data_IF_301393393602
#
_entry.id   IF_301393393602
#
_cell.length_a   1.000
_cell.length_b   1.000
_cell.length_c   1.000
_cell.angle_alpha   90.00
_cell.angle_beta   90.00
_cell.angle_gamma   90.00
#
_symmetry.space_group_name_H-M   'P 1'
#
loop_
_entity.id
_entity.type
_entity.pdbx_description
1 polymer ?
#
# COMPACT_ATOMS: atom_id res chain seq x y z
N UNK A 1 9.52 -28.21 29.84
CA UNK A 1 10.53 -26.80 29.64
C UNK A 1 9.79 -25.88 28.35
N UNK A 2 9.98 -25.02 28.68
CA UNK A 2 9.08 -23.79 27.79
C UNK A 2 9.79 -24.04 26.03
N UNK A 3 8.88 -24.07 25.31
CA UNK A 3 9.08 -23.69 23.69
C UNK A 3 9.84 -22.82 23.30
N UNK A 4 9.86 -21.97 23.90
CA UNK A 4 11.16 -20.60 23.60
C UNK A 4 12.30 -21.10 23.93
N UNK A 5 12.41 -21.33 25.26
CA UNK A 5 13.83 -22.00 25.54
C UNK A 5 14.24 -23.38 24.73
N UNK A 6 13.49 -23.80 24.28
CA UNK A 6 14.02 -24.80 23.30
C UNK A 6 14.43 -24.20 22.01
N UNK A 7 14.05 -23.83 21.42
CA UNK A 7 13.90 -23.22 20.03
C UNK A 7 15.30 -22.31 20.55
N UNK A 8 15.45 -21.18 21.64
CA UNK A 8 16.87 -20.46 22.00
C UNK A 8 18.00 -20.97 22.26
N UNK A 9 18.12 -22.27 22.43
CA UNK A 9 19.14 -23.75 22.54
C UNK A 9 19.31 -23.79 21.36
N UNK A 10 18.29 -23.98 20.42
CA UNK A 10 18.54 -24.82 19.34
C UNK A 10 19.48 -23.84 18.39
N UNK A 11 18.76 -22.47 18.44
CA UNK A 11 19.48 -21.35 17.91
C UNK A 11 20.96 -20.96 17.87
N UNK A 12 21.38 -21.04 19.29
CA UNK A 12 22.55 -20.93 20.12
C UNK A 12 23.56 -22.39 19.54
N UNK A 13 22.90 -23.69 19.68
CA UNK A 13 23.67 -24.56 18.68
C UNK A 13 23.82 -24.48 17.47
N UNK A 14 23.26 -24.04 17.06
CA UNK A 14 23.24 -23.95 15.16
C UNK A 14 24.09 -22.68 15.22
N UNK A 15 23.97 -21.57 15.47
CA UNK A 15 25.40 -20.69 15.71
C UNK A 15 26.98 -21.02 15.67
N UNK A 16 27.05 -21.39 17.01
CA UNK A 16 28.54 -22.84 16.92
C UNK A 16 28.35 -23.22 16.12
N UNK A 17 27.76 -24.06 15.46
CA UNK A 17 27.57 -24.83 14.41
C UNK A 17 27.98 -24.75 12.92
N UNK A 18 28.15 -23.28 13.01
CA UNK A 18 27.91 -22.93 11.66
C UNK A 18 29.27 -21.59 11.73
N UNK A 19 30.04 -22.05 12.87
CA UNK A 19 31.53 -20.72 13.05
C UNK A 19 31.36 -19.95 13.88
N UNK A 20 29.78 -19.76 14.50
CA UNK A 20 29.15 -18.34 15.29
C UNK A 20 30.58 -18.95 16.37
N UNK A 21 31.00 -17.53 16.87
CA UNK A 21 32.03 -17.22 18.34
C UNK A 21 30.89 -16.74 19.58
N UNK A 22 31.24 -16.71 20.44
CA UNK A 22 30.20 -16.52 22.15
C UNK A 22 30.63 -14.80 21.55
N UNK A 23 31.77 -14.36 21.40
CA UNK A 23 32.12 -13.08 21.26
C UNK A 23 31.30 -12.41 19.95
N UNK A 24 31.23 -13.28 19.22
CA UNK A 24 30.34 -12.28 18.22
C UNK A 24 28.73 -12.47 18.13
N UNK A 25 28.23 -13.50 18.86
CA UNK A 25 27.10 -13.57 19.63
C UNK A 25 26.48 -12.71 20.65
N UNK A 26 27.44 -12.16 21.29
CA UNK A 26 27.58 -11.18 22.43
C UNK A 26 27.66 -9.85 21.73
N UNK A 27 28.12 -9.86 20.95
CA UNK A 27 28.63 -8.47 19.97
C UNK A 27 26.97 -8.00 18.57
N UNK A 28 26.62 -9.73 18.07
CA UNK A 28 25.55 -9.49 17.46
C UNK A 28 24.41 -8.63 18.93
N UNK A 29 23.95 -9.03 19.80
CA UNK A 29 22.85 -9.00 20.86
C UNK A 29 22.75 -7.57 21.55
N UNK A 30 24.21 -7.28 21.30
CA UNK A 30 24.35 -5.66 21.68
C UNK A 30 24.75 -4.59 20.73
N UNK A 31 24.56 -4.92 19.14
CA UNK A 31 24.95 -3.96 18.23
C UNK A 31 23.75 -4.17 17.07
N UNK A 32 22.28 -3.31 17.18
CA UNK A 32 21.03 -3.27 16.96
C UNK A 32 21.39 -3.29 15.09
N UNK A 33 22.53 -2.69 14.71
CA UNK A 33 22.89 -2.53 13.04
C UNK A 33 23.33 -3.67 12.64
N UNK A 34 24.33 -4.37 13.73
CA UNK A 34 24.64 -5.95 13.13
C UNK A 34 23.37 -6.59 13.01
N UNK A 35 22.49 -6.38 13.91
CA UNK A 35 21.18 -7.07 14.26
C UNK A 35 20.47 -7.15 13.15
N UNK A 36 20.50 -5.79 12.42
CA UNK A 36 19.37 -5.81 11.07
C UNK A 36 20.09 -6.39 10.13
N UNK A 37 21.43 -6.06 9.85
CA UNK A 37 21.88 -6.82 9.06
C UNK A 37 22.13 -8.45 8.61
N UNK A 38 22.27 -9.26 9.66
CA UNK A 38 22.02 -10.54 10.04
C UNK A 38 20.15 -10.56 9.17
N UNK A 39 19.14 -9.66 9.95
CA UNK A 39 18.15 -10.19 9.85
C UNK A 39 17.53 -10.11 8.16
N UNK A 40 18.01 -8.61 7.70
CA UNK A 40 17.90 -8.19 6.49
C UNK A 40 18.65 -9.41 5.45
N UNK A 41 19.85 -10.07 5.60
CA UNK A 41 20.64 -11.19 4.46
C UNK A 41 19.61 -12.69 4.84
N UNK A 42 18.83 -12.47 5.98
CA UNK A 42 18.32 -13.72 6.17
C UNK A 42 16.89 -13.54 5.29
N UNK A 43 16.25 -12.65 5.26
CA UNK A 43 14.90 -12.12 4.73
C UNK A 43 15.25 -11.65 3.07
N UNK A 44 16.53 -11.85 2.87
CA UNK A 44 16.54 -11.94 1.20
C UNK A 44 17.18 -13.22 0.82
N UNK A 45 17.41 -13.55 1.66
CA UNK A 45 17.46 -15.54 1.70
C UNK A 45 16.49 -16.12 0.91
N UNK A 46 15.32 -15.68 2.35
CA UNK A 46 14.46 -16.23 2.42
C UNK A 46 13.23 -15.60 1.47
N UNK A 47 13.23 -14.56 0.57
CA UNK A 47 12.99 -13.86 0.04
C UNK A 47 11.50 -13.56 1.48
N UNK A 48 11.21 -13.38 2.27
CA UNK A 48 10.23 -12.83 3.08
C UNK A 48 9.79 -11.26 3.12
N UNK A 49 8.56 -10.94 3.37
CA UNK A 49 8.36 -9.58 3.55
C UNK A 49 8.69 -9.25 4.95
N UNK A 50 9.73 -7.77 5.20
CA UNK A 50 10.12 -7.39 6.65
C UNK A 50 8.74 -6.60 7.46
N UNK A 51 7.24 -6.55 6.57
CA UNK A 51 6.74 -5.34 7.01
C UNK A 51 5.24 -6.63 7.34
N UNK A 52 5.53 -7.86 7.55
CA UNK A 52 5.07 -9.04 7.54
C UNK A 52 3.84 -8.28 9.39
N UNK A 53 2.22 -8.52 9.64
CA UNK A 53 1.88 -8.33 10.29
C UNK A 53 0.81 -9.51 10.66
N UNK A 54 0.78 -10.32 11.84
CA UNK A 54 -0.49 -11.24 12.63
C UNK A 54 -1.92 -10.50 11.91
N UNK A 55 -2.62 -11.48 11.83
CA UNK A 55 -4.12 -10.95 12.01
C UNK A 55 -4.38 -9.95 12.91
N UNK A 56 -3.76 -10.44 13.96
CA UNK A 56 -4.47 -9.72 14.92
C UNK A 56 -3.82 -8.28 15.63
N UNK A 57 -2.02 -8.11 14.98
CA UNK A 57 -2.02 -6.66 14.44
C UNK A 57 -2.87 -6.15 13.28
N UNK A 58 -3.11 -6.29 12.72
CA UNK A 58 -3.81 -6.41 11.56
C UNK A 58 -5.40 -5.85 11.79
N UNK A 59 -6.03 -5.94 12.51
CA UNK A 59 -7.41 -6.54 13.47
C UNK A 59 -6.95 -5.20 13.98
N UNK A 60 -6.28 -4.87 15.01
CA UNK A 60 -6.00 -3.85 15.89
C UNK A 60 -5.89 -2.49 15.49
N UNK A 61 -4.66 -2.76 14.33
CA UNK A 61 -4.36 -1.84 13.76
C UNK A 61 -5.87 -0.90 12.96
N UNK A 62 -6.62 -1.54 12.51
CA UNK A 62 -8.18 -1.69 11.85
C UNK A 62 -9.14 -0.64 13.06
N UNK A 63 -9.28 -1.45 14.23
CA UNK A 63 -10.12 -1.14 15.11
C UNK A 63 -9.58 0.41 16.11
N UNK A 64 -8.36 0.82 15.92
CA UNK A 64 -7.71 1.86 16.10
C UNK A 64 -8.36 3.07 14.95
N UNK A 65 -8.07 2.83 13.68
CA UNK A 65 -8.46 3.71 12.83
C UNK A 65 -10.12 3.62 12.91
N UNK A 66 -10.97 2.28 13.10
CA UNK A 66 -12.33 2.67 12.75
C UNK A 66 -12.74 3.47 14.07
N UNK A 67 -12.11 3.67 15.35
CA UNK A 67 -12.37 4.30 16.07
C UNK A 67 -12.44 6.01 16.38
N UNK A 68 -11.10 6.22 15.81
CA UNK A 68 -10.59 7.17 15.63
C UNK A 68 -11.13 7.94 14.26
N UNK A 69 -11.70 7.19 13.58
CA UNK A 69 -12.68 7.77 12.17
C UNK A 69 -13.94 7.59 12.44
N UNK A 70 -14.26 7.16 13.41
CA UNK A 70 -15.73 6.98 13.78
C UNK A 70 -16.50 6.28 12.15
N UNK A 71 -16.01 5.16 11.97
CA UNK A 71 -16.54 4.89 10.83
C UNK A 71 -17.13 3.53 10.74
N UNK A 72 -17.83 3.19 12.56
CA UNK A 72 -18.68 2.28 12.49
C UNK A 72 -19.04 1.28 12.09
N UNK A 73 -17.71 0.29 11.68
CA UNK A 73 -17.14 -0.91 11.40
C UNK A 73 -17.60 -1.99 12.79
N UNK A 74 -18.64 -2.50 12.97
CA UNK A 74 -18.74 -3.32 14.07
C UNK A 74 -18.13 -4.69 14.39
N UNK A 75 -18.44 -5.00 15.49
CA UNK A 75 -17.35 -6.06 16.24
C UNK A 75 -17.99 -7.35 15.33
N UNK A 76 -18.94 -7.83 14.66
CA UNK A 76 -19.41 -8.54 13.90
C UNK A 76 -18.43 -8.76 12.70
N UNK A 77 -18.07 -7.72 11.99
CA UNK A 77 -17.16 -7.94 10.95
C UNK A 77 -16.23 -7.95 11.59
N UNK A 78 -15.33 -7.54 12.57
CA UNK A 78 -13.87 -7.98 13.10
C UNK A 78 -14.03 -9.49 13.81
N UNK A 79 -14.89 -9.97 13.88
CA UNK A 79 -14.72 -11.64 14.38
C UNK A 79 -14.98 -12.49 13.18
N UNK A 80 -15.81 -12.24 11.59
CA UNK A 80 -15.86 -12.24 10.58
C UNK A 80 -14.39 -12.27 10.17
N UNK A 81 -13.50 -11.59 10.01
CA UNK A 81 -12.26 -11.11 9.20
C UNK A 81 -11.24 -11.72 10.67
N UNK A 82 -11.24 -12.28 11.44
CA UNK A 82 -10.77 -12.42 12.81
C UNK A 82 -10.19 -14.31 11.90
N UNK A 83 -11.75 -14.89 11.54
CA UNK A 83 -11.75 -15.96 11.58
C UNK A 83 -11.83 -16.82 9.56
N UNK A 84 -11.29 -15.75 9.36
CA UNK A 84 -11.32 -15.73 7.57
C UNK A 84 -10.11 -15.08 6.88
N UNK A 85 -9.52 -14.60 7.80
CA UNK A 85 -8.08 -14.27 7.09
C UNK A 85 -6.93 -15.38 6.38
N UNK A 86 -6.75 -15.51 5.36
CA UNK A 86 -5.85 -15.83 4.41
C UNK A 86 -4.51 -16.03 5.17
N UNK A 87 -3.85 -16.93 4.55
CA UNK A 87 -2.32 -16.74 5.03
C UNK A 87 -1.71 -15.75 4.51
N UNK A 88 -0.80 -15.73 4.98
CA UNK A 88 0.48 -14.62 4.61
C UNK A 88 1.11 -14.91 3.23
N UNK A 89 0.76 -13.99 2.03
CA UNK A 89 1.26 -14.61 0.90
C UNK A 89 2.59 -14.48 0.74
N UNK A 90 2.91 -15.54 -0.41
CA UNK A 90 4.94 -15.04 -0.51
C UNK A 90 5.52 -14.02 -1.15
N UNK A 91 6.39 -13.69 -0.73
CA UNK A 91 6.92 -12.84 -1.60
C UNK A 91 7.43 -11.48 -0.86
N UNK A 92 9.07 -11.31 -0.86
CA UNK A 92 9.53 -9.88 -0.63
C UNK A 92 8.73 -8.67 -0.30
N UNK A 93 7.81 -8.34 -1.27
CA UNK A 93 6.91 -7.05 -1.20
C UNK A 93 5.34 -7.69 -1.82
N UNK A 94 5.13 -8.67 -1.25
CA UNK A 94 3.75 -9.30 -0.91
C UNK A 94 2.77 -9.47 0.36
N UNK A 95 1.54 -8.59 -0.06
CA UNK A 95 0.77 -8.34 1.13
C UNK A 95 -0.34 -9.18 1.54
N UNK A 96 -1.06 -9.26 2.60
CA UNK A 96 -2.54 -9.60 3.54
C UNK A 96 -2.51 -8.04 4.08
N UNK A 97 -3.72 -7.67 3.29
CA UNK A 97 -4.42 -6.26 3.25
C UNK A 97 -6.03 -6.36 3.81
N UNK A 98 -6.85 -4.96 3.79
CA UNK A 98 -7.93 -5.17 3.87
C UNK A 98 -8.57 -4.46 2.62
N UNK A 99 -9.44 -4.58 1.73
CA UNK A 99 -10.48 -3.41 1.13
C UNK A 99 -11.34 -2.89 1.85
N UNK A 100 -11.41 -1.51 2.12
CA UNK A 100 -12.39 -1.18 3.21
C UNK A 100 -13.07 0.06 2.41
N UNK A 101 -14.17 -0.27 1.95
CA UNK A 101 -15.07 1.03 1.23
C UNK A 101 -16.73 1.31 1.93
N UNK A 102 -16.78 2.20 1.81
CA UNK A 102 -18.22 3.31 2.52
C UNK A 102 -19.16 4.07 1.12
N UNK A 103 -19.88 4.33 1.28
CA UNK A 103 -21.58 3.95 0.10
C UNK A 103 -21.25 3.46 -0.82
N UNK A 104 -21.86 4.09 -1.31
CA UNK A 104 -22.54 3.53 -3.05
C UNK A 104 -22.08 4.42 -4.22
N UNK A 105 -21.47 4.14 -5.46
CA UNK A 105 -21.16 4.93 -6.17
C UNK A 105 -20.53 6.18 -6.24
N UNK A 106 -20.56 6.97 -7.11
CA UNK A 106 -19.69 8.32 -7.06
C UNK A 106 -19.36 8.89 -5.42
N UNK A 107 -20.66 9.13 -5.01
CA UNK A 107 -20.69 9.66 -3.29
C UNK A 107 -20.26 8.14 -2.45
N UNK A 108 -19.64 7.35 -2.74
CA UNK A 108 -19.41 6.11 -2.18
C UNK A 108 -17.43 6.35 -2.07
N UNK A 109 -17.28 6.41 -3.44
CA UNK A 109 -15.75 6.78 -4.37
C UNK A 109 -15.40 7.53 -2.92
N UNK A 110 -16.29 8.81 -3.44
CA UNK A 110 -15.61 9.81 -2.75
C UNK A 110 -15.60 9.92 -1.23
N UNK A 111 -16.60 9.61 -0.36
CA UNK A 111 -16.31 9.19 1.25
C UNK A 111 -15.21 8.21 1.35
N UNK A 112 -15.03 7.41 0.44
CA UNK A 112 -13.84 5.96 0.66
C UNK A 112 -12.26 6.41 0.52
N UNK A 113 -11.90 7.31 -0.79
CA UNK A 113 -10.99 7.66 -0.60
C UNK A 113 -10.68 9.19 0.54
N UNK A 114 -11.35 10.11 0.70
CA UNK A 114 -11.43 10.99 1.93
C UNK A 114 -11.27 10.07 3.44
N UNK A 115 -11.73 9.24 3.55
CA UNK A 115 -11.86 8.48 4.86
C UNK A 115 -10.17 7.77 5.15
N UNK A 116 -9.80 7.51 3.86
CA UNK A 116 -8.40 6.81 3.70
C UNK A 116 -7.40 7.96 4.22
N UNK A 117 -7.69 8.95 3.01
CA UNK A 117 -6.91 10.47 3.48
C UNK A 117 -6.57 10.51 4.89
N UNK A 118 -7.56 10.62 5.26
CA UNK A 118 -7.46 11.27 6.85
C UNK A 118 -7.05 9.85 7.74
N UNK A 119 -7.11 8.65 7.27
CA UNK A 119 -6.49 7.24 8.18
C UNK A 119 -4.98 7.80 8.29
N UNK A 120 -4.66 7.95 6.90
CA UNK A 120 -3.26 8.27 6.72
C UNK A 120 -2.57 9.71 6.89
N UNK A 121 -3.49 10.83 7.12
CA UNK A 121 -3.10 11.55 8.05
C UNK A 121 -2.76 11.37 9.41
N UNK A 122 -3.52 10.88 10.11
CA UNK A 122 -3.17 9.52 11.45
C UNK A 122 -2.12 9.02 11.82
N UNK A 123 -1.18 8.72 10.90
CA UNK A 123 -0.71 7.67 11.02
C UNK A 123 0.52 8.31 10.73
N UNK A 124 0.92 9.12 9.17
CA UNK A 124 1.96 9.71 8.81
C UNK A 124 2.36 11.54 9.22
N UNK A 125 3.53 12.13 10.23
CA UNK A 125 3.27 13.06 10.85
C UNK A 125 3.26 14.19 9.89
N UNK A 126 3.80 13.63 8.62
CA UNK A 126 3.95 14.42 7.64
C UNK A 126 3.67 13.99 5.96
N UNK A 127 2.27 14.41 5.87
CA UNK A 127 1.39 13.86 5.01
C UNK A 127 1.63 15.49 3.60
N UNK A 128 2.01 15.42 2.48
CA UNK A 128 1.57 16.02 1.54
C UNK A 128 0.52 15.49 0.80
N UNK A 129 -0.77 15.86 0.21
CA UNK A 129 -1.66 15.75 -0.61
C UNK A 129 -1.42 16.30 -1.71
N UNK A 130 -1.43 15.93 -2.74
CA UNK A 130 -1.46 16.79 -4.68
C UNK A 130 -3.06 18.06 -4.62
N UNK A 131 -2.89 19.06 -4.70
CA UNK A 131 -3.96 19.30 -4.77
C UNK A 131 -4.99 19.69 -5.81
N UNK A 132 -4.64 18.83 -6.66
CA UNK A 132 -6.12 18.15 -7.86
C UNK A 132 -6.23 16.70 -7.57
N UNK A 133 -5.39 15.82 -6.58
CA UNK A 133 -5.58 14.61 -6.15
C UNK A 133 -7.30 15.04 -5.09
N UNK A 134 -8.26 15.35 -5.97
CA UNK A 134 -9.39 15.98 -4.98
C UNK A 134 -11.08 14.59 -5.32
N UNK A 135 -11.33 14.51 -4.12
CA UNK A 135 -12.66 13.27 -4.26
C UNK A 135 -13.92 14.21 -4.47
N UNK A 136 -14.83 13.49 -5.61
CA UNK A 136 -15.84 13.81 -6.23
C UNK A 136 -15.62 15.38 -6.44
N UNK A 137 -16.88 15.50 -6.84
CA UNK A 137 -16.85 17.00 -8.34
C UNK A 137 -16.73 18.51 -7.22
N UNK A 138 -15.95 19.41 -8.30
CA UNK A 138 -15.92 21.04 -7.56
C UNK A 138 -15.84 21.39 -8.56
N UNK A 139 -15.94 22.65 -8.82
CA UNK A 139 -16.52 23.73 -9.76
C UNK A 139 -14.52 24.16 -10.26
N UNK A 140 -14.34 23.77 -11.72
CA UNK A 140 -13.22 23.74 -12.11
C UNK A 140 -13.58 24.98 -13.91
N UNK A 141 -13.27 26.20 -13.52
CA UNK A 141 -13.30 26.93 -14.94
C UNK A 141 -14.55 27.52 -14.87
N UNK A 142 -15.86 27.26 -14.36
CA UNK A 142 -17.27 27.51 -14.41
C UNK A 142 -18.31 26.40 -14.29
N UNK A 143 -17.22 24.81 -14.37
CA UNK A 143 -18.31 23.84 -14.71
C UNK A 143 -17.77 23.00 -13.37
N UNK A 144 -18.72 22.22 -13.09
CA UNK A 144 -18.42 20.91 -12.33
C UNK A 144 -17.80 19.98 -13.32
N UNK A 145 -16.58 19.66 -12.66
CA UNK A 145 -15.90 18.20 -12.82
C UNK A 145 -15.59 17.41 -11.82
N UNK A 146 -15.49 15.92 -12.04
CA UNK A 146 -15.25 15.01 -10.98
C UNK A 146 -13.50 14.76 -11.67
N UNK A 147 -13.06 14.60 -10.09
CA UNK A 147 -11.70 14.64 -10.19
C UNK A 147 -11.34 13.23 -10.54
N UNK A 148 -11.50 12.40 -9.49
CA UNK A 148 -11.20 11.44 -9.03
C UNK A 148 -12.33 10.19 -9.63
N UNK A 149 -12.22 8.82 -10.16
CA UNK A 149 -13.15 7.69 -10.53
C UNK A 149 -12.65 6.58 -10.28
N UNK A 150 -13.30 5.37 -10.23
CA UNK A 150 -12.69 4.16 -10.56
C UNK A 150 -12.55 3.63 -12.06
N UNK A 151 -11.29 3.15 -12.06
CA UNK A 151 -10.76 2.50 -13.89
C UNK A 151 -12.23 1.53 -14.06
N UNK A 152 -12.84 1.20 -13.31
CA UNK A 152 -13.83 -0.05 -13.28
C UNK A 152 -15.37 0.47 -13.38
N UNK A 153 -15.21 2.22 -13.31
CA UNK A 153 -17.06 2.86 -13.51
C UNK A 153 -16.86 2.84 -11.59
N UNK A 154 -17.83 3.91 -11.35
CA UNK A 154 -17.63 4.35 -9.85
C UNK A 154 -19.11 3.21 -9.44
N UNK A 155 -19.96 2.82 -10.63
CA UNK A 155 -21.45 2.12 -10.14
C UNK A 155 -20.92 0.57 -9.55
N UNK A 156 -19.66 0.46 -9.83
CA UNK A 156 -18.72 -0.97 -8.91
C UNK A 156 -18.12 -0.84 -7.86
N UNK A 157 -19.15 0.50 -7.35
CA UNK A 157 -18.60 0.48 -6.15
C UNK A 157 -19.42 0.48 -4.70
N UNK A 158 -19.36 -0.34 -4.16
CA UNK A 158 -20.24 -0.56 -2.97
C UNK A 158 -19.35 -0.72 -1.59
N UNK A 159 -20.45 -1.01 -0.35
CA UNK A 159 -19.82 -0.42 0.87
C UNK A 159 -18.95 -1.94 0.93
N UNK A 160 -18.10 -2.22 2.08
CA UNK A 160 -17.51 -3.68 2.19
C UNK A 160 -15.96 -3.43 3.01
N UNK A 161 -16.30 -4.56 3.69
CA UNK A 161 -14.71 -4.84 4.52
C UNK A 161 -14.56 -6.27 4.16
N UNK A 162 -13.34 -6.37 3.85
CA UNK A 162 -12.86 -7.32 3.19
C UNK A 162 -11.46 -7.82 3.46
N UNK A 163 -10.97 -8.72 3.65
CA UNK A 163 -9.37 -9.25 3.40
C UNK A 163 -9.22 -9.51 1.41
N UNK A 164 -7.85 -8.65 1.57
CA UNK A 164 -7.30 -9.33 -0.06
C UNK A 164 -6.07 -9.79 0.18
N UNK A 165 -5.61 -10.37 -0.88
CA UNK A 165 -3.65 -10.72 -1.31
C UNK A 165 -3.66 -10.07 -2.78
N UNK A 166 -2.33 -9.26 -1.79
CA UNK A 166 -1.41 -8.72 -3.14
C UNK A 166 -0.15 -9.06 -3.10
N UNK A 167 -0.33 -9.88 -4.26
CA UNK A 167 1.12 -10.70 -4.68
C UNK A 167 2.31 -10.26 -4.59
N UNK A 168 2.28 -8.49 -5.49
CA UNK A 168 3.41 -8.00 -5.31
C UNK A 168 3.36 -6.35 -5.46
N UNK A 169 3.40 -5.80 -4.16
CA UNK A 169 3.17 -4.07 -4.40
C UNK A 169 4.26 -3.25 -5.18
N UNK A 170 5.33 -4.19 -5.58
CA UNK A 170 6.08 -3.09 -6.39
C UNK A 170 6.18 -3.95 -7.56
N UNK A 171 5.53 -5.00 -8.22
CA UNK A 171 4.97 -5.72 -9.27
C UNK A 171 5.15 -4.64 -11.07
N UNK A 172 4.89 -3.31 -10.64
CA UNK A 172 5.13 -2.41 -11.84
C UNK A 172 6.38 -1.49 -11.27
N UNK A 173 7.73 -1.91 -10.80
CA UNK A 173 8.98 -1.62 -11.14
C UNK A 173 9.16 -1.48 -12.77
N UNK A 174 9.38 -0.20 -12.99
CA UNK A 174 10.20 -0.60 -14.10
C UNK A 174 9.85 -0.91 -15.67
N UNK A 175 8.17 -0.68 -15.57
CA UNK A 175 7.73 -1.19 -16.52
C UNK A 175 7.46 -0.32 -17.95
N UNK A 176 7.15 -1.02 -18.67
CA UNK A 176 6.82 -1.06 -20.35
C UNK A 176 5.62 -0.42 -21.09
N UNK A 177 4.66 -0.85 -20.00
CA UNK A 177 3.28 -0.13 -21.02
C UNK A 177 2.16 -0.38 -20.04
N UNK A 178 1.13 0.32 -20.15
CA UNK A 178 -0.33 0.72 -19.29
C UNK A 178 -0.99 -0.30 -18.67
N UNK A 179 -1.49 -0.93 -19.89
CA UNK A 179 -2.22 -2.41 -19.76
C UNK A 179 -1.52 -3.37 -18.16
N UNK A 180 -0.21 -3.70 -18.25
CA UNK A 180 0.52 -4.21 -16.95
C UNK A 180 0.12 -3.10 -15.59
N UNK A 181 -0.12 -2.18 -15.46
CA UNK A 181 -0.73 -1.35 -14.11
C UNK A 181 -2.10 -1.31 -14.41
N UNK A 182 -2.81 -0.92 -15.30
CA UNK A 182 -4.14 -0.66 -15.28
C UNK A 182 -4.91 -1.74 -16.04
N UNK A 183 -5.99 -2.99 -15.02
CA UNK A 183 -6.40 -3.73 -14.82
C UNK A 183 -7.32 -4.53 -14.46
N UNK A 184 -8.18 -5.46 -14.10
CA UNK A 184 -9.29 -5.81 -13.00
C UNK A 184 -8.43 -5.78 -11.69
N UNK A 185 -6.76 -5.99 -11.50
CA UNK A 185 -6.08 -6.55 -10.42
C UNK A 185 -5.54 -5.22 -9.49
N UNK A 186 -5.27 -3.86 -10.68
CA UNK A 186 -5.20 -2.88 -10.14
C UNK A 186 -5.58 -2.67 -8.57
N UNK A 187 -4.60 -1.89 -7.80
CA UNK A 187 -5.05 -1.11 -6.40
C UNK A 187 -5.73 -0.26 -6.71
N UNK A 188 -6.66 -0.17 -6.32
CA UNK A 188 -7.18 1.31 -6.00
C UNK A 188 -7.91 1.68 -4.43
N UNK A 189 -8.51 1.47 -3.44
CA UNK A 189 -8.48 2.06 -1.94
C UNK A 189 -7.78 1.04 -1.45
N UNK A 190 -7.43 -0.30 -1.86
CA UNK A 190 -6.68 -1.08 -1.35
C UNK A 190 -4.96 -0.48 -0.97
N UNK A 191 -4.78 0.10 -2.13
CA UNK A 191 -3.42 1.22 -1.73
C UNK A 191 -3.52 1.73 -0.88
N UNK A 192 -4.38 2.57 -0.58
CA UNK A 192 -4.33 3.93 0.50
C UNK A 192 -4.24 2.91 1.85
N UNK A 193 -5.26 1.69 2.21
CA UNK A 193 -4.70 1.11 2.70
C UNK A 193 -3.88 0.45 3.74
N UNK A 194 -3.18 0.15 2.10
CA UNK A 194 -1.75 -0.05 2.98
C UNK A 194 -0.36 0.92 3.28
N UNK A 195 -0.90 2.12 3.32
CA UNK A 195 -0.14 3.55 3.88
C UNK A 195 -0.31 3.41 4.91
N UNK A 196 -1.53 3.70 5.44
CA UNK A 196 -2.02 3.67 7.26
C UNK A 196 -1.76 2.10 7.84
N UNK A 197 -1.68 0.95 6.86
CA UNK A 197 -1.84 -0.07 8.03
C UNK A 197 -0.33 -0.64 7.96
N UNK A 198 0.66 -0.69 6.67
CA UNK A 198 2.46 -0.26 7.07
C UNK A 198 2.84 0.93 6.73
N UNK A 199 2.76 1.69 7.61
CA UNK A 199 3.55 3.06 7.43
C UNK A 199 5.36 2.69 7.90
N UNK A 200 5.75 1.75 8.24
CA UNK A 200 7.27 1.16 8.01
C UNK A 200 7.39 0.88 6.48
N UNK A 201 6.97 0.36 5.50
CA UNK A 201 6.53 -0.01 4.05
C UNK A 201 6.46 1.30 3.27
N UNK A 202 5.88 2.33 3.87
CA UNK A 202 5.78 3.84 3.57
C UNK A 202 7.60 4.40 3.59
N UNK A 203 7.93 4.21 4.82
CA UNK A 203 9.22 4.97 5.37
C UNK A 203 10.22 4.53 4.32
N UNK A 204 9.68 2.89 4.40
CA UNK A 204 11.26 2.33 3.83
C UNK A 204 11.29 2.37 1.94
N UNK A 205 10.40 2.98 1.45
CA UNK A 205 10.39 4.07 0.55
C UNK A 205 11.70 4.84 -0.05
N UNK A 206 12.69 4.13 -0.80
CA UNK A 206 13.86 5.12 -1.43
C UNK A 206 13.72 4.93 -3.16
N UNK A 207 12.87 4.85 -3.51
CA UNK A 207 12.91 4.23 -5.13
C UNK A 207 14.28 3.41 -5.91
N UNK A 208 14.90 2.41 -5.26
CA UNK A 208 15.97 1.94 -5.36
C UNK A 208 15.48 0.50 -4.75
N UNK A 209 15.69 0.30 -3.94
CA UNK A 209 15.12 -1.06 -3.24
C UNK A 209 13.43 -1.37 -2.84
N UNK A 210 12.95 -0.43 -2.14
CA UNK A 210 11.51 0.36 -2.04
C UNK A 210 10.83 0.79 -2.51
N UNK A 211 9.82 0.90 -3.53
CA UNK A 211 9.51 1.62 -4.59
C UNK A 211 7.77 2.44 -3.95
N UNK A 212 8.10 3.54 -4.83
CA UNK A 212 6.72 3.81 -4.98
C UNK A 212 5.49 2.99 -5.53
N UNK A 213 4.31 3.05 -5.06
CA UNK A 213 3.28 2.34 -5.95
C UNK A 213 1.91 2.80 -6.38
N UNK A 214 1.51 2.60 -7.70
CA UNK A 214 0.55 2.71 -7.97
C UNK A 214 -1.04 2.62 -7.34
N UNK A 215 -2.02 3.43 -7.47
CA UNK A 215 -3.52 3.01 -6.97
C UNK A 215 -4.13 3.28 -8.21
N UNK A 216 -3.86 2.34 -9.24
CA UNK A 216 -4.36 2.48 -10.64
C UNK A 216 -5.33 2.03 -10.93
N UNK A 217 -6.45 1.18 -10.06
CA UNK A 217 -7.46 1.42 -10.08
C UNK A 217 -8.63 2.41 -10.00
N UNK A 218 -7.75 3.74 -9.55
CA UNK A 218 -8.23 4.85 -9.81
C UNK A 218 -7.72 5.07 -10.87
N UNK A 219 -8.30 6.74 -11.93
CA UNK A 219 -8.07 7.65 -12.71
C UNK A 219 -8.29 8.75 -12.58
N UNK A 220 -7.87 9.71 -12.48
CA UNK A 220 -7.69 10.86 -12.49
C UNK A 220 -8.03 12.22 -13.69
N UNK A 221 -8.96 12.67 -13.50
CA UNK A 221 -9.81 14.06 -14.49
C UNK A 221 -8.73 15.01 -14.15
N UNK A 222 -7.25 15.63 -14.94
CA UNK A 222 -6.97 16.71 -14.65
C UNK A 222 -7.43 17.90 -15.34
N UNK A 223 -8.09 18.62 -15.21
CA UNK A 223 -8.28 19.67 -16.00
C UNK A 223 -7.54 20.93 -16.82
N UNK A 224 -6.11 20.36 -16.68
CA UNK A 224 -5.42 21.60 -16.92
C UNK A 224 -4.20 20.92 -18.20
N UNK A 225 -4.42 19.63 -18.30
CA UNK A 225 -4.45 18.60 -19.46
C UNK A 225 -5.22 18.77 -20.57
N UNK A 226 -4.74 19.14 -21.47
CA UNK A 226 -5.42 19.26 -23.02
C UNK A 226 -4.89 17.80 -23.34
N UNK A 227 -4.28 17.39 -22.95
CA UNK A 227 -3.79 15.69 -23.43
C UNK A 227 -4.51 14.56 -22.44
N UNK A 228 -5.29 13.73 -23.65
CA UNK A 228 -6.44 13.03 -23.07
C UNK A 228 -7.03 13.14 -21.25
N UNK A 229 -8.35 13.07 -21.24
CA UNK A 229 -8.83 13.16 -20.17
C UNK A 229 -8.90 11.46 -19.10
N UNK A 230 -8.73 12.20 -18.13
CA UNK A 230 -8.63 10.27 -17.09
C UNK A 230 -7.31 9.36 -17.16
N UNK A 231 -6.05 9.91 -17.53
CA UNK A 231 -4.80 9.69 -17.55
C UNK A 231 -4.06 9.26 -16.55
N UNK A 232 -4.26 10.78 -15.45
CA UNK A 232 -3.12 10.54 -14.37
C UNK A 232 -4.03 9.10 -13.52
N UNK A 233 -2.68 8.58 -12.56
CA UNK A 233 -3.38 7.75 -11.58
C UNK A 233 -2.84 8.26 -10.53
N UNK A 234 -3.52 8.12 -8.93
CA UNK A 234 -2.73 7.99 -7.40
C UNK A 234 -1.54 7.62 -7.58
N UNK A 235 -0.91 7.98 -6.47
CA UNK A 235 1.20 7.03 -6.24
C UNK A 235 1.00 7.53 -4.83
N UNK A 236 1.30 6.40 -3.99
CA UNK A 236 1.88 6.37 -3.00
C UNK A 236 3.43 7.09 -3.14
N UNK A 237 4.06 7.94 -2.37
CA UNK A 237 5.68 7.58 -2.22
C UNK A 237 6.24 8.36 -1.59
N UNK A 238 7.53 8.62 -1.11
CA UNK A 238 8.10 8.92 -0.17
C UNK A 238 8.85 10.32 -0.43
N UNK A 239 9.08 11.32 -0.31
CA UNK A 239 10.15 12.38 -0.65
C UNK A 239 11.29 11.97 0.33
N UNK A 240 12.40 11.98 -0.43
CA UNK A 240 14.05 11.34 0.36
C UNK A 240 14.46 12.81 1.35
N UNK A 241 14.31 13.90 0.89
CA UNK A 241 14.98 15.24 1.56
C UNK A 241 14.27 15.49 2.53
N UNK A 242 12.63 15.57 3.11
CA UNK A 242 12.53 15.54 4.41
C UNK A 242 11.45 14.38 4.84
N UNK A 243 11.69 13.32 4.32
CA UNK A 243 11.13 12.23 4.75
C UNK A 243 9.52 12.28 4.44
N UNK A 244 8.97 13.26 3.86
CA UNK A 244 7.41 13.58 3.67
C UNK A 244 6.74 12.15 2.92
N UNK A 245 5.81 11.68 3.23
CA UNK A 245 4.51 10.31 2.67
C UNK A 245 3.62 11.97 1.96
N UNK A 246 4.07 11.42 0.39
CA UNK A 246 3.00 12.30 -0.61
C UNK A 246 1.85 11.07 -0.97
N UNK A 247 0.54 11.42 -1.28
CA UNK A 247 -0.33 11.44 -2.33
C UNK A 247 -0.58 11.83 -3.40
N UNK A 248 0.20 11.79 -4.56
CA UNK A 248 0.27 12.69 -5.72
C UNK A 248 -0.44 11.90 -6.47
N UNK A 249 -0.22 12.18 -7.74
CA UNK A 249 -0.87 11.80 -9.09
C UNK A 249 0.04 11.82 -9.75
N UNK A 250 0.38 11.01 -10.95
CA UNK A 250 1.39 10.48 -12.10
C UNK A 250 0.81 10.20 -13.44
N UNK A 251 1.65 11.07 -14.40
CA UNK A 251 1.15 10.55 -15.75
C UNK A 251 2.41 11.03 -16.33
N UNK A 252 3.55 9.32 -15.70
CA UNK A 252 4.82 10.25 -16.34
C UNK A 252 5.25 9.50 -17.83
N UNK A 253 5.32 10.35 -18.97
CA UNK A 253 5.46 10.55 -20.22
C UNK A 253 7.17 10.64 -20.08
N UNK A 254 7.60 11.37 -19.33
CA UNK A 254 8.74 12.74 -19.24
C UNK A 254 10.00 11.93 -18.51
N UNK A 255 10.66 11.18 -19.18
CA UNK A 255 12.38 10.94 -19.47
C UNK A 255 12.95 10.94 -18.00
N UNK A 256 12.09 11.22 -16.80
CA UNK A 256 13.04 11.03 -15.72
C UNK A 256 12.37 9.37 -14.50
N UNK A 257 13.76 8.58 -14.73
CA UNK A 257 13.20 7.48 -13.55
C UNK A 257 12.35 6.60 -13.77
N UNK A 258 12.56 5.14 -14.08
CA UNK A 258 12.28 3.97 -13.48
C UNK A 258 10.85 3.64 -13.27
N UNK A 259 9.93 4.79 -13.82
CA UNK A 259 8.37 3.73 -13.13
C UNK A 259 7.63 4.91 -14.40
N UNK A 260 6.64 4.48 -15.07
CA UNK A 260 5.95 4.83 -16.00
C UNK A 260 4.30 4.57 -16.08
N UNK A 261 3.18 4.71 -15.72
CA UNK A 261 1.54 4.40 -16.50
C UNK A 261 1.61 5.09 -17.85
N UNK A 262 1.65 4.04 -19.07
CA UNK A 262 1.38 4.57 -20.07
C UNK A 262 0.17 5.14 -20.67
N UNK A 263 -0.30 5.14 -21.89
CA UNK A 263 -1.55 5.65 -22.65
C UNK A 263 -2.38 3.75 -22.78
N UNK A 264 -3.71 4.72 -22.50
CA UNK A 264 -4.59 3.16 -22.44
C UNK A 264 -5.33 3.90 -23.83
N UNK A 265 -4.65 3.17 -24.80
CA UNK A 265 -5.43 2.86 -26.42
C UNK A 265 -5.90 1.95 -26.78
N UNK A 266 -7.03 1.97 -26.47
CA UNK A 266 -7.58 0.80 -27.89
C UNK A 266 -8.11 -0.39 -26.88
N UNK A 267 -9.10 -0.21 -26.13
CA UNK A 267 -10.46 -0.97 -26.59
C UNK A 267 -11.34 -0.49 -27.50
N UNK A 268 -11.50 -0.60 -28.55
CA UNK A 268 -12.38 -0.48 -29.67
C UNK A 268 -14.00 -0.73 -29.12
N UNK A 269 -14.92 -0.07 -28.28
CA UNK A 269 -16.28 -0.03 -28.27
C UNK A 269 -16.81 -0.46 -29.55
N UNK A 270 -17.03 -1.70 -29.81
CA UNK A 270 -17.68 -2.26 -31.22
C UNK A 270 -19.26 -1.16 -31.37
N UNK A 271 -19.11 -0.64 -32.85
CA UNK A 271 -20.05 -0.62 -33.06
C UNK A 271 -21.22 -1.81 -33.27
#
# INVERSE_FOLDING_TARGET
>A
MNVFLRQASEFVDRWFRFGGSMPLFLNLLGDDKLMADVIRYAQEKTNANPFELTVEETLAALRVQNDAGNWGISEDVFERLAQTAPAWPKGRDAYRSLRIRWGECDEGVALTFERHVEAIKRVHDKLWRWDFLLSGKYIYKGEEVEFLRLLTGNVTHHAIVEWIVIDDLSANRKRKDITSVRGSQSLADEGFVLVWLFPNRVHAIDNNEWLAWYCAGYELNVPESDEEPWQIVPCVDRRLDDGTTSLIANWRSSGRSGYSVPLLRGVALGT
#
